data_IF_084239776811
#
_entry.id   IF_084239776811
#
_cell.length_a   1.000
_cell.length_b   1.000
_cell.length_c   1.000
_cell.angle_alpha   90.00
_cell.angle_beta   90.00
_cell.angle_gamma   90.00
#
_symmetry.space_group_name_H-M   'P 1'
#
loop_
_entity.id
_entity.type
_entity.pdbx_description
1 polymer ?
#
# COMPACT_ATOMS: atom_id res chain seq x y z
N UNK A 1 -10.67 29.96 21.96
CA UNK A 1 -10.46 28.69 22.03
C UNK A 1 -9.29 28.50 21.74
N UNK A 2 -8.10 28.37 22.16
CA UNK A 2 -6.68 28.04 21.75
C UNK A 2 -6.84 27.06 20.67
N UNK A 3 -6.18 26.76 19.74
CA UNK A 3 -5.75 25.49 18.70
C UNK A 3 -4.35 25.21 19.42
N UNK A 4 -4.81 23.61 20.08
CA UNK A 4 -3.83 23.13 20.01
C UNK A 4 -2.52 22.76 18.98
N UNK A 5 -1.42 22.74 19.56
CA UNK A 5 -0.19 23.26 18.53
C UNK A 5 -0.54 21.64 17.93
N UNK A 6 -0.61 22.18 15.63
CA UNK A 6 0.09 20.45 15.18
C UNK A 6 1.18 19.93 15.64
N UNK A 7 0.30 18.40 16.00
CA UNK A 7 2.14 17.92 15.98
C UNK A 7 2.69 17.38 14.56
N UNK A 8 3.65 18.13 15.03
CA UNK A 8 5.01 17.82 13.62
C UNK A 8 5.81 16.61 13.50
N UNK A 9 6.16 16.12 12.62
CA UNK A 9 7.30 14.90 12.11
C UNK A 9 8.62 15.50 12.94
N UNK A 10 8.72 14.90 13.92
CA UNK A 10 10.70 14.90 14.11
C UNK A 10 11.91 14.22 13.01
N UNK A 11 12.89 15.54 13.38
CA UNK A 11 13.75 15.08 12.48
C UNK A 11 14.05 13.68 11.66
N UNK A 12 14.03 12.86 12.78
CA UNK A 12 14.29 11.49 12.09
C UNK A 12 13.41 10.95 11.74
N UNK A 13 12.24 11.16 11.66
CA UNK A 13 10.56 10.62 11.38
C UNK A 13 10.64 11.17 9.52
N UNK A 14 10.90 12.97 9.58
CA UNK A 14 11.04 13.25 8.34
C UNK A 14 12.35 12.57 7.54
N UNK A 15 13.51 12.57 8.23
CA UNK A 15 14.00 12.05 7.06
C UNK A 15 13.71 10.21 6.49
N UNK A 16 13.39 10.20 7.31
CA UNK A 16 12.67 8.36 7.07
C UNK A 16 11.52 8.57 6.07
N UNK A 17 10.73 9.34 6.58
CA UNK A 17 9.16 9.78 5.15
C UNK A 17 9.72 10.26 3.36
N UNK A 18 10.72 10.68 3.96
CA UNK A 18 12.04 11.06 2.51
C UNK A 18 12.24 10.10 1.78
N UNK A 19 13.08 8.56 2.76
CA UNK A 19 13.25 7.65 2.05
C UNK A 19 12.37 7.13 1.29
N UNK A 20 10.74 6.82 1.92
CA UNK A 20 10.02 6.18 1.94
C UNK A 20 8.74 7.05 0.76
N UNK A 21 8.90 8.45 0.66
CA UNK A 21 8.63 8.79 -0.72
C UNK A 21 9.17 8.59 -1.80
N UNK A 22 10.47 8.73 -2.09
CA UNK A 22 11.36 8.33 -2.90
C UNK A 22 11.11 6.71 -2.85
N UNK A 23 10.78 6.08 -2.67
CA UNK A 23 10.95 4.54 -2.65
C UNK A 23 9.61 4.26 -3.17
N UNK A 24 8.66 5.28 -2.94
CA UNK A 24 7.10 4.87 -3.59
C UNK A 24 7.27 5.77 -4.81
N UNK A 25 7.68 6.40 -4.84
CA UNK A 25 7.72 7.78 -6.50
C UNK A 25 8.79 6.68 -7.53
N UNK A 26 9.57 6.14 -6.92
CA UNK A 26 10.45 4.35 -7.95
C UNK A 26 9.46 3.74 -8.32
N UNK A 27 8.64 3.11 -7.78
CA UNK A 27 7.68 1.49 -7.92
C UNK A 27 6.58 2.35 -8.63
N UNK A 28 5.96 3.34 -7.74
CA UNK A 28 4.30 4.06 -8.15
C UNK A 28 4.55 5.15 -8.72
N UNK A 29 5.14 5.44 -9.83
CA UNK A 29 5.34 6.86 -10.71
C UNK A 29 4.08 7.05 -10.65
N UNK A 30 3.85 8.62 -10.61
CA UNK A 30 2.92 9.67 -10.44
C UNK A 30 1.67 8.70 -9.91
N UNK A 31 1.61 8.15 -8.92
CA UNK A 31 0.30 6.96 -8.48
C UNK A 31 0.18 7.45 -7.54
N UNK A 32 1.13 8.57 -6.52
CA UNK A 32 1.30 8.32 -4.93
C UNK A 32 0.80 9.50 -4.68
N UNK A 33 -0.09 10.22 -3.69
CA UNK A 33 -0.43 10.65 -2.92
C UNK A 33 -0.43 11.00 -2.02
N UNK A 34 -0.11 12.18 -1.24
CA UNK A 34 0.26 12.48 0.37
C UNK A 34 -0.39 13.15 0.02
N UNK A 35 -1.17 13.30 1.81
CA UNK A 35 -2.27 14.14 2.43
C UNK A 35 -1.87 14.78 3.63
N UNK A 36 -1.72 15.78 4.01
CA UNK A 36 -1.40 16.48 5.52
C UNK A 36 0.32 15.63 6.05
N UNK A 37 0.90 15.98 4.67
CA UNK A 37 2.46 15.24 4.73
C UNK A 37 3.36 15.86 5.74
N UNK A 38 3.09 16.66 6.62
CA UNK A 38 4.01 17.50 7.70
C UNK A 38 3.08 17.22 9.13
N UNK A 39 2.11 16.82 9.41
CA UNK A 39 0.77 16.45 10.16
C UNK A 39 1.24 14.99 10.67
N UNK A 40 1.77 14.93 11.94
CA UNK A 40 1.98 13.62 12.38
C UNK A 40 1.11 13.05 13.24
N UNK A 41 -0.19 13.11 13.21
CA UNK A 41 -1.14 12.35 13.36
C UNK A 41 -2.37 12.41 12.18
N UNK A 42 -2.02 13.23 11.10
CA UNK A 42 -3.17 13.12 9.96
C UNK A 42 -2.43 12.97 8.32
N UNK A 43 -1.51 12.47 8.61
CA UNK A 43 -0.55 12.70 7.54
C UNK A 43 -1.15 10.97 6.93
N UNK A 44 -1.69 11.09 5.49
CA UNK A 44 -2.29 9.64 4.65
C UNK A 44 -1.48 9.36 3.28
N UNK A 45 -1.15 8.43 2.61
CA UNK A 45 -0.89 7.96 1.40
C UNK A 45 -1.28 7.20 0.71
N UNK A 46 -2.00 7.77 -0.27
CA UNK A 46 -2.86 6.85 -1.38
C UNK A 46 -2.09 6.44 -2.65
N UNK A 47 -2.72 5.07 -3.07
CA UNK A 47 -2.09 4.62 -4.35
C UNK A 47 -3.15 4.00 -4.83
N UNK A 48 -2.83 4.08 -6.39
CA UNK A 48 -4.09 3.50 -7.25
C UNK A 48 -3.23 2.39 -7.44
N UNK A 49 -3.52 1.20 -7.54
CA UNK A 49 -3.00 -0.50 -8.12
C UNK A 49 -3.86 -1.28 -8.96
N UNK A 50 -3.74 -1.90 -9.77
CA UNK A 50 -4.00 -2.49 -10.21
C UNK A 50 -3.99 -4.07 -10.07
N UNK A 51 -5.23 -5.19 -9.65
CA UNK A 51 -5.04 -6.41 -9.67
C UNK A 51 -4.74 -7.35 -11.23
N UNK A 52 -4.21 -8.52 -10.56
CA UNK A 52 -4.29 -9.29 -11.92
C UNK A 52 -5.16 -9.06 -13.37
N UNK A 53 -6.35 -8.87 -13.11
CA UNK A 53 -7.35 -9.27 -13.68
C UNK A 53 -8.32 -7.82 -14.08
N UNK A 54 -6.77 -7.01 -13.78
CA UNK A 54 -6.73 -5.24 -14.27
C UNK A 54 -8.19 -4.40 -13.43
N UNK A 55 -8.55 -5.25 -12.10
CA UNK A 55 -9.45 -4.03 -11.54
C UNK A 55 -8.04 -3.23 -11.18
N UNK A 56 -8.96 -1.86 -11.19
CA UNK A 56 -8.01 -0.51 -10.02
C UNK A 56 -8.89 -0.21 -9.07
N UNK A 57 -7.78 -0.73 -7.64
CA UNK A 57 -8.15 -0.12 -6.35
C UNK A 57 -7.18 0.89 -6.14
N UNK A 58 -8.01 1.66 -5.18
CA UNK A 58 -6.73 2.85 -3.86
C UNK A 58 -7.14 2.34 -2.87
N UNK A 59 -5.96 2.16 -2.62
CA UNK A 59 -4.97 1.81 -1.28
C UNK A 59 -4.58 3.49 -0.45
N UNK A 60 -4.99 3.40 1.11
CA UNK A 60 -4.64 4.53 1.71
C UNK A 60 -3.76 3.65 2.85
N UNK A 61 -2.87 4.49 3.24
CA UNK A 61 -2.20 4.02 4.25
C UNK A 61 -2.25 5.44 5.37
N UNK A 62 -2.68 4.54 6.29
CA UNK A 62 -2.97 6.08 7.69
C UNK A 62 -1.56 5.96 8.46
N UNK A 63 -0.56 6.54 8.02
CA UNK A 63 0.74 7.07 8.99
C UNK A 63 0.09 6.89 10.70
N UNK A 64 0.93 6.65 11.58
CA UNK A 64 1.08 6.72 12.72
C UNK A 64 1.88 7.47 13.45
N UNK A 65 1.51 8.75 14.28
CA UNK A 65 2.66 9.43 14.94
C UNK A 65 3.71 8.94 15.17
N UNK A 66 3.91 7.59 15.92
CA UNK A 66 5.39 6.83 16.17
C UNK A 66 5.71 6.16 15.34
N UNK A 67 5.57 6.31 13.65
CA UNK A 67 6.64 5.69 12.65
C UNK A 67 7.22 6.25 12.52
N UNK A 68 8.47 5.86 12.36
CA UNK A 68 8.30 4.20 11.84
C UNK A 68 8.26 2.78 12.92
N UNK A 69 7.71 3.67 14.11
CA UNK A 69 8.11 2.22 15.42
C UNK A 69 6.86 1.94 15.29
N UNK A 70 5.96 2.24 14.50
CA UNK A 70 4.10 1.56 14.82
C UNK A 70 3.91 1.11 13.41
N UNK A 71 3.50 0.58 13.23
CA UNK A 71 2.69 -0.26 12.05
C UNK A 71 1.55 0.39 11.51
N UNK A 72 2.15 1.26 10.37
CA UNK A 72 0.53 1.90 9.78
C UNK A 72 -0.43 1.36 9.67
N UNK A 73 -1.67 1.81 9.39
CA UNK A 73 -2.60 0.88 8.92
C UNK A 73 -3.02 1.05 7.31
N UNK A 74 -4.25 0.07 7.16
CA UNK A 74 -3.67 0.30 5.50
C UNK A 74 -5.45 -0.20 5.49
N UNK A 75 -6.06 1.00 4.61
CA UNK A 75 -7.38 1.01 3.93
C UNK A 75 -7.69 0.65 2.26
N UNK A 76 -8.61 0.07 1.89
CA UNK A 76 -9.05 -0.27 0.81
C UNK A 76 -10.60 1.06 0.61
N UNK A 77 -9.87 2.35 -0.09
CA UNK A 77 -11.16 3.41 -0.68
C UNK A 77 -11.70 3.28 -1.67
N UNK A 78 -10.96 3.02 -2.77
CA UNK A 78 -11.82 2.64 -3.47
C UNK A 78 -11.64 1.40 -4.66
N UNK A 79 -12.71 0.70 -5.74
CA UNK A 79 -14.17 1.28 -5.02
C UNK A 79 -14.38 0.66 -3.75
N UNK A 80 -15.51 0.69 -2.81
CA UNK A 80 -16.19 0.34 -2.17
C UNK A 80 -16.47 -1.17 -1.76
N UNK A 81 -15.68 -1.56 -0.88
CA UNK A 81 -16.22 -3.32 -1.74
C UNK A 81 -17.27 -4.22 -0.89
N UNK A 82 -17.72 -4.98 -1.36
CA UNK A 82 -18.34 -5.76 -1.11
C UNK A 82 -18.62 -6.83 -0.70
N UNK A 83 -19.35 -7.62 -0.60
CA UNK A 83 -19.36 -9.31 -0.23
C UNK A 83 -19.92 -9.75 -1.56
N UNK A 84 -19.80 -11.14 -1.96
CA UNK A 84 -20.26 -11.94 -3.28
C UNK A 84 -21.43 -11.46 -3.38
N UNK A 85 -22.40 -11.49 -1.98
CA UNK A 85 -24.17 -11.00 -1.72
C UNK A 85 -24.24 -10.07 -1.94
N UNK A 86 -23.74 -8.59 -2.42
CA UNK A 86 -23.37 -7.68 -2.69
C UNK A 86 -23.70 -6.76 -1.14
N UNK A 87 -23.66 -7.52 -0.24
CA UNK A 87 -23.89 -6.68 1.38
C UNK A 87 -21.95 -5.89 1.76
N UNK A 88 -22.24 -5.37 2.46
CA UNK A 88 -21.62 -4.53 3.16
C UNK A 88 -20.12 -5.53 3.03
N UNK A 89 -19.13 -4.90 2.77
CA UNK A 89 -18.01 -6.12 3.11
C UNK A 89 -18.07 -6.53 4.71
N UNK A 90 -17.22 -7.82 5.24
CA UNK A 90 -17.09 -8.10 6.68
C UNK A 90 -15.89 -7.12 7.15
N UNK A 91 -16.23 -6.54 8.37
CA UNK A 91 -15.69 -6.02 9.47
C UNK A 91 -14.56 -6.82 10.30
N UNK A 92 -13.36 -6.60 11.04
CA UNK A 92 -12.87 -7.37 11.96
C UNK A 92 -12.90 -8.70 11.65
N UNK A 93 -12.71 -9.79 10.78
CA UNK A 93 -12.89 -10.80 10.30
C UNK A 93 -11.72 -11.48 9.93
N UNK A 94 -11.22 -12.29 10.36
CA UNK A 94 -10.11 -13.39 10.27
C UNK A 94 -10.08 -14.39 9.10
N UNK A 95 -11.10 -14.42 8.27
CA UNK A 95 -11.20 -15.37 7.13
C UNK A 95 -11.36 -14.28 6.20
N UNK A 96 -11.56 -13.29 6.64
CA UNK A 96 -11.40 -12.44 5.23
C UNK A 96 -10.14 -11.51 5.73
N UNK A 97 -9.28 -11.77 6.54
CA UNK A 97 -8.03 -10.61 6.74
C UNK A 97 -8.72 -9.03 7.14
N UNK A 98 -10.19 -8.89 7.58
CA UNK A 98 -10.10 -7.20 7.75
C UNK A 98 -9.83 -7.27 9.10
N UNK A 99 -9.79 -5.77 9.54
CA UNK A 99 -9.67 -5.40 10.76
C UNK A 99 -10.76 -4.17 11.17
N UNK A 100 -10.86 -3.51 12.09
CA UNK A 100 -12.09 -2.79 12.20
C UNK A 100 -11.60 -1.54 11.16
N UNK A 101 -12.50 -0.97 10.74
CA UNK A 101 -12.83 -0.25 9.94
C UNK A 101 -12.58 1.16 9.83
N UNK A 102 -11.42 1.89 9.29
CA UNK A 102 -11.41 3.49 9.37
C UNK A 102 -11.84 3.96 8.27
N UNK A 103 -12.53 5.56 8.64
CA UNK A 103 -13.45 6.69 8.12
C UNK A 103 -14.15 5.72 7.10
N UNK A 104 -15.01 4.40 7.59
CA UNK A 104 -15.83 3.58 6.84
C UNK A 104 -15.32 2.88 5.96
N UNK A 105 -13.91 2.64 5.65
CA UNK A 105 -13.09 2.11 4.83
C UNK A 105 -13.03 0.69 5.49
N UNK A 106 -13.21 -0.63 4.92
CA UNK A 106 -12.34 -1.64 4.73
C UNK A 106 -10.84 -1.29 5.62
N UNK A 107 -10.30 -2.19 6.87
CA UNK A 107 -8.98 -1.87 7.15
C UNK A 107 -7.90 -3.80 6.82
N UNK A 108 -7.32 -3.38 5.85
CA UNK A 108 -6.77 -4.57 5.41
C UNK A 108 -5.71 -5.22 6.69
N UNK A 109 -6.02 -6.26 7.19
CA UNK A 109 -4.86 -7.28 7.88
C UNK A 109 -3.34 -7.30 7.26
N UNK A 110 -2.00 -6.75 7.42
CA UNK A 110 -1.22 -7.05 6.80
C UNK A 110 0.16 -7.21 7.09
N UNK A 111 0.43 -6.78 8.63
CA UNK A 111 1.76 -7.11 9.06
C UNK A 111 1.16 -7.31 11.04
N UNK A 112 1.32 -8.19 11.63
CA UNK A 112 1.12 -8.43 13.38
C UNK A 112 2.13 -6.95 13.38
N UNK A 113 1.70 -6.42 14.47
CA UNK A 113 2.55 -5.10 15.48
C UNK A 113 3.78 -6.13 15.76
N UNK A 114 3.77 -6.58 16.19
CA UNK A 114 4.66 -7.22 16.74
C UNK A 114 5.86 -7.69 15.88
N UNK A 115 5.28 -8.07 14.85
CA UNK A 115 6.66 -8.57 13.35
C UNK A 115 6.89 -7.06 12.94
N UNK A 116 6.18 -5.89 13.32
CA UNK A 116 6.50 -5.07 12.30
C UNK A 116 8.29 -3.92 13.23
N UNK A 117 8.99 -3.89 12.30
CA UNK A 117 9.93 -3.15 12.52
C UNK A 117 10.61 -1.88 11.82
N UNK A 118 11.34 -0.85 12.02
CA UNK A 118 11.51 0.04 11.34
C UNK A 118 11.86 -0.04 10.35
N UNK A 119 12.60 -1.41 9.69
CA UNK A 119 13.03 -1.76 8.53
C UNK A 119 12.22 -2.32 6.94
N UNK A 120 10.75 -2.57 7.71
CA UNK A 120 10.05 -2.19 6.96
C UNK A 120 9.10 -1.35 6.17
N UNK A 121 8.99 -1.20 5.17
CA UNK A 121 8.70 0.02 4.14
C UNK A 121 7.20 0.27 4.06
N UNK A 122 6.63 1.54 3.67
CA UNK A 122 5.29 1.61 3.39
C UNK A 122 5.07 1.42 1.72
N UNK A 123 6.55 0.50 0.72
CA UNK A 123 5.67 -0.31 -0.08
C UNK A 123 5.61 -1.15 -0.03
N UNK A 124 6.52 -2.32 1.22
CA UNK A 124 5.85 -3.68 1.62
C UNK A 124 4.75 -3.53 2.11
N UNK A 125 3.54 -2.67 2.80
CA UNK A 125 2.92 -2.39 3.33
C UNK A 125 1.73 -2.47 1.91
N UNK A 126 1.58 -1.53 0.74
CA UNK A 126 1.33 -1.52 -0.14
C UNK A 126 1.16 -2.80 -1.45
N UNK A 127 2.28 -3.42 -1.28
CA UNK A 127 2.23 -4.88 -1.96
C UNK A 127 1.76 -6.21 -1.05
N UNK A 128 1.17 -5.93 0.55
CA UNK A 128 0.49 -6.60 0.77
C UNK A 128 -0.84 -6.48 0.76
N UNK A 129 -1.13 -4.93 0.79
CA UNK A 129 -2.59 -4.89 0.49
C UNK A 129 -2.91 -5.13 -1.40
N UNK A 130 -1.87 -5.25 -1.88
CA UNK A 130 -2.04 -5.80 -3.27
C UNK A 130 -2.36 -7.36 -3.31
N UNK A 131 -1.38 -7.94 -2.75
CA UNK A 131 -1.88 -9.10 -2.52
C UNK A 131 -3.34 -9.93 -2.19
N UNK A 132 -3.47 -8.69 -1.00
CA UNK A 132 -4.94 -8.84 0.07
C UNK A 132 -6.29 -8.36 -1.60
N UNK A 133 -5.81 -8.10 -2.16
CA UNK A 133 -6.86 -7.35 -3.53
C UNK A 133 -6.78 -8.89 -4.04
N UNK A 134 -5.91 -9.32 -4.62
CA UNK A 134 -5.70 -10.56 -6.15
C UNK A 134 -6.96 -11.68 -4.76
N UNK A 135 -6.58 -11.80 -3.52
CA UNK A 135 -7.44 -13.12 -2.79
C UNK A 135 -8.52 -12.57 -2.96
N UNK A 136 -8.90 -10.97 -2.45
CA UNK A 136 -10.60 -10.59 -2.95
C UNK A 136 -10.93 -10.69 -4.38
N UNK A 137 -10.12 -10.42 -5.22
CA UNK A 137 -10.88 -11.28 -6.49
C UNK A 137 -11.02 -12.61 -6.57
N UNK A 138 -10.17 -13.51 -6.00
CA UNK A 138 -9.74 -14.91 -6.42
C UNK A 138 -11.25 -15.61 -5.05
N UNK A 139 -11.51 -14.97 -4.25
CA UNK A 139 -12.73 -14.76 -3.23
C UNK A 139 -13.82 -14.48 -4.35
N UNK A 140 -14.00 -13.65 -4.78
CA UNK A 140 -15.39 -13.36 -5.30
C UNK A 140 -15.95 -14.32 -6.73
N UNK A 141 -14.63 -14.75 -7.56
CA UNK A 141 -14.90 -15.81 -8.92
C UNK A 141 -14.80 -17.01 -8.32
N UNK A 142 -14.57 -17.84 -6.98
CA UNK A 142 -14.31 -18.82 -6.73
C UNK A 142 -15.26 -19.44 -5.46
N UNK A 143 -15.39 -18.15 -4.73
CA UNK A 143 -16.54 -18.39 -3.40
C UNK A 143 -15.45 -18.91 -2.00
N UNK A 144 -14.04 -19.42 -2.57
CA UNK A 144 -13.68 -19.61 -1.33
C UNK A 144 -13.38 -18.49 -0.22
N UNK A 145 -12.43 -18.90 0.96
CA UNK A 145 -12.60 -17.38 2.02
C UNK A 145 -11.45 -16.63 1.63
N UNK A 146 -10.72 -15.80 1.62
CA UNK A 146 -9.63 -14.88 1.64
C UNK A 146 -8.41 -16.09 2.78
N UNK A 147 -8.60 -16.05 3.23
CA UNK A 147 -7.21 -17.22 4.26
C UNK A 147 -7.05 -18.31 3.36
N UNK A 148 -7.49 -18.83 2.87
CA UNK A 148 -7.22 -20.13 1.78
C UNK A 148 -5.99 -19.16 0.99
N UNK A 149 -6.14 -18.38 0.43
CA UNK A 149 -5.41 -17.88 -0.66
C UNK A 149 -4.20 -16.97 -0.30
N UNK A 150 -4.53 -16.32 0.81
CA UNK A 150 -3.67 -15.48 1.64
C UNK A 150 -2.40 -16.10 2.10
N UNK A 151 -2.69 -17.72 2.72
CA UNK A 151 -1.68 -18.38 3.29
C UNK A 151 -0.71 -19.07 2.14
N UNK A 152 -1.48 -19.33 0.88
CA UNK A 152 -0.54 -19.72 -0.20
C UNK A 152 0.89 -18.60 -0.66
N UNK A 153 0.08 -17.30 -0.78
CA UNK A 153 0.89 -16.25 -1.28
C UNK A 153 1.94 -16.23 -0.13
N UNK A 154 2.02 -16.04 1.22
CA UNK A 154 3.15 -16.10 2.21
C UNK A 154 3.50 -17.48 2.04
N UNK A 155 3.61 -18.38 1.50
CA UNK A 155 4.12 -19.77 1.59
C UNK A 155 4.70 -19.10 0.23
N UNK A 156 5.28 -18.77 -0.53
CA UNK A 156 5.71 -18.19 -2.00
C UNK A 156 7.07 -17.67 -1.71
N UNK A 157 8.37 -18.46 -1.67
CA UNK A 157 9.27 -17.50 -1.75
C UNK A 157 9.74 -16.18 -2.25
N UNK A 158 9.92 -15.23 -1.33
CA UNK A 158 10.21 -13.91 -1.67
C UNK A 158 10.51 -13.36 -2.63
N UNK A 159 10.24 -12.51 -4.05
CA UNK A 159 10.98 -12.21 -5.25
C UNK A 159 11.80 -11.56 -4.58
N UNK A 160 13.13 -12.13 -4.82
CA UNK A 160 14.58 -11.29 -4.70
C UNK A 160 14.44 -9.74 -5.08
N UNK A 161 14.65 -9.03 -3.95
CA UNK A 161 14.25 -7.22 -4.55
C UNK A 161 15.97 -6.84 -5.33
N UNK A 162 15.59 -7.04 -6.29
CA UNK A 162 16.85 -6.76 -7.38
C UNK A 162 16.73 -5.51 -7.34
N UNK A 163 18.03 -5.19 -6.69
CA UNK A 163 18.55 -3.73 -6.79
C UNK A 163 18.05 -2.96 -8.19
N UNK A 164 17.49 -1.45 -7.93
CA UNK A 164 17.70 -0.65 -9.33
C UNK A 164 18.73 -0.88 -10.31
N UNK A 165 19.18 -1.22 -10.57
CA UNK A 165 20.44 -1.19 -11.59
C UNK A 165 19.90 0.01 -12.42
N UNK A 166 20.83 0.84 -12.19
CA UNK A 166 21.22 2.37 -13.10
C UNK A 166 20.98 2.14 -14.49
N UNK A 167 19.45 2.66 -14.58
CA UNK A 167 19.19 2.42 -16.46
C UNK A 167 20.10 3.82 -16.75
N UNK A 168 21.34 3.37 -16.79
CA UNK A 168 22.12 3.98 -17.93
C UNK A 168 22.08 4.32 -19.08
N UNK A 169 21.13 5.43 -19.28
CA UNK A 169 20.61 5.95 -20.29
C UNK A 169 21.37 5.10 -21.79
N UNK A 170 20.81 4.72 -22.79
CA UNK A 170 21.08 4.24 -23.91
C UNK A 170 20.29 5.34 -24.94
N UNK A 171 20.42 6.50 -24.98
CA UNK A 171 20.18 7.85 -25.49
C UNK A 171 21.38 8.13 -26.57
N UNK A 172 21.74 7.38 -27.63
CA UNK A 172 22.20 7.18 -28.66
C UNK A 172 21.89 6.96 -30.13
N UNK A 173 21.78 7.40 -31.24
CA UNK A 173 21.67 6.69 -32.55
C UNK A 173 20.15 6.30 -32.89
N UNK A 174 19.72 7.01 -33.42
CA UNK A 174 18.49 6.97 -34.54
C UNK A 174 19.25 8.36 -35.82
N UNK A 175 19.34 8.61 -35.85
CA UNK A 175 19.93 9.18 -37.09
C UNK A 175 20.76 8.57 -38.01
N UNK A 176 20.13 8.03 -39.26
CA UNK A 176 20.65 7.53 -40.81
C UNK A 176 19.92 6.68 -40.82
N UNK A 177 18.79 7.52 -41.76
CA UNK A 177 18.06 6.65 -42.36
C UNK A 177 16.86 7.64 -43.69
N UNK A 178 17.41 8.59 -44.38
CA UNK A 178 16.63 9.52 -45.26
C UNK A 178 17.69 10.16 -45.90
N UNK A 179 17.69 9.08 -47.26
CA UNK A 179 18.57 9.31 -48.27
C UNK A 179 17.68 8.76 -49.57
N UNK A 180 16.83 8.88 -50.57
CA UNK A 180 16.09 8.82 -51.63
C UNK A 180 15.19 10.58 -51.26
#
# INVERSE_FOLDING_TARGET
MESEPIPMWSDRQRKRLGIEKNLLEDYFPARTNWTNSTNATKTKVDIALNTNDKTEYILRIHLTQDFPNACPMLTVVSPMLKSRKGDRFPESSTEFHTLQNIEGYPTVCHFHPESWTQENTLYQVFMKGRLWLEAYSLYHSTGKIMDTFLKEFDSAPEPEVVPAEKKRSKSRLRSILRRR
#
